data_IF_508449798266
#
_entry.id   IF_508449798266
#
_cell.length_a   1.000
_cell.length_b   1.000
_cell.length_c   1.000
_cell.angle_alpha   90.00
_cell.angle_beta   90.00
_cell.angle_gamma   90.00
#
_symmetry.space_group_name_H-M   'P 1'
#
loop_
_entity.id
_entity.type
_entity.pdbx_description
1 polymer ?
#
# COMPACT_ATOMS: atom_id res chain seq x y z
N UNK A 1 -39.33 -12.89 -41.33
CA UNK A 1 -38.10 -13.23 -41.77
C UNK A 1 -37.92 -11.72 -42.41
N UNK A 2 -37.72 -10.40 -42.03
CA UNK A 2 -36.20 -10.55 -41.04
C UNK A 2 -35.03 -10.60 -41.86
N UNK A 3 -34.07 -9.84 -42.03
CA UNK A 3 -34.07 -8.61 -41.46
C UNK A 3 -32.61 -7.95 -42.70
N UNK A 4 -32.41 -6.51 -42.02
CA UNK A 4 -31.26 -6.13 -42.28
C UNK A 4 -30.45 -4.81 -43.63
N UNK A 5 -32.01 -4.47 -44.06
CA UNK A 5 -31.75 -3.22 -44.88
C UNK A 5 -31.22 -2.32 -44.40
N UNK A 6 -31.43 -1.69 -43.03
CA UNK A 6 -30.66 -0.74 -42.57
C UNK A 6 -29.48 -0.56 -41.62
N UNK A 7 -28.99 -1.95 -41.57
CA UNK A 7 -27.23 -2.29 -40.90
C UNK A 7 -26.87 -1.18 -41.91
N UNK A 8 -26.75 -0.72 -43.34
CA UNK A 8 -26.05 -0.22 -43.97
C UNK A 8 -26.74 1.63 -44.78
N UNK A 9 -27.46 1.97 -44.29
CA UNK A 9 -27.82 3.57 -44.70
C UNK A 9 -27.43 3.92 -42.86
N UNK A 10 -26.10 4.47 -43.61
CA UNK A 10 -25.63 5.93 -42.61
C UNK A 10 -25.46 6.89 -43.74
N UNK A 11 -26.10 8.38 -43.26
CA UNK A 11 -26.20 9.57 -43.73
C UNK A 11 -25.19 9.50 -45.17
N UNK A 12 -25.01 9.64 -46.56
CA UNK A 12 -24.97 9.99 -47.49
C UNK A 12 -23.84 9.75 -48.41
N UNK A 13 -23.10 8.75 -47.24
CA UNK A 13 -21.28 8.27 -48.61
C UNK A 13 -21.58 6.76 -48.90
N UNK A 14 -22.16 6.92 -50.04
CA UNK A 14 -22.44 5.95 -51.36
C UNK A 14 -20.52 5.21 -50.87
N UNK A 15 -20.37 4.09 -50.21
CA UNK A 15 -19.28 3.30 -50.60
C UNK A 15 -18.96 2.21 -51.68
N UNK A 16 -18.35 2.63 -52.56
CA UNK A 16 -17.83 1.90 -53.95
C UNK A 16 -18.20 0.54 -54.16
N UNK A 17 -18.70 -0.57 -54.87
CA UNK A 17 -18.38 -1.47 -54.94
C UNK A 17 -17.26 -2.28 -54.45
N UNK A 18 -16.56 -2.93 -54.06
CA UNK A 18 -15.42 -3.79 -53.40
C UNK A 18 -14.37 -3.97 -54.86
N UNK A 19 -15.32 -3.86 -56.04
CA UNK A 19 -14.16 -3.71 -56.92
C UNK A 19 -13.70 -3.13 -57.85
N UNK A 20 -13.91 -1.73 -57.14
CA UNK A 20 -13.10 -0.66 -57.77
C UNK A 20 -12.66 -0.04 -56.95
N UNK A 21 -12.16 -0.07 -55.43
CA UNK A 21 -11.27 0.20 -54.59
C UNK A 21 -9.94 0.44 -54.98
N UNK A 22 -8.99 1.37 -54.93
CA UNK A 22 -7.92 2.15 -54.89
C UNK A 22 -6.79 1.42 -54.63
N UNK A 23 -7.38 0.63 -53.29
CA UNK A 23 -6.59 0.44 -52.23
C UNK A 23 -6.73 -1.42 -52.40
N UNK A 24 -5.66 -2.62 -52.33
CA UNK A 24 -6.00 -3.58 -52.29
C UNK A 24 -6.65 -3.88 -51.10
N UNK A 25 -8.02 -4.56 -50.98
CA UNK A 25 -8.32 -4.97 -49.64
C UNK A 25 -7.22 -5.57 -48.53
N UNK A 26 -7.73 -4.78 -47.37
CA UNK A 26 -7.13 -5.61 -46.38
C UNK A 26 -7.85 -7.11 -46.26
N UNK A 27 -7.48 -8.06 -46.03
CA UNK A 27 -8.31 -9.41 -45.52
C UNK A 27 -8.16 -8.87 -43.99
N UNK A 28 -9.21 -9.34 -43.56
CA UNK A 28 -9.34 -9.56 -42.04
C UNK A 28 -8.79 -9.69 -41.08
N UNK A 29 -7.44 -8.68 -40.64
CA UNK A 29 -6.64 -9.21 -39.55
C UNK A 29 -6.94 -8.73 -38.37
N UNK A 30 -7.51 -10.10 -37.63
CA UNK A 30 -8.30 -9.67 -36.59
C UNK A 30 -6.86 -8.91 -35.44
N UNK A 31 -7.08 -7.67 -35.51
CA UNK A 31 -6.07 -7.11 -35.14
C UNK A 31 -6.24 -7.08 -33.20
N UNK A 32 -5.86 -8.54 -32.56
CA UNK A 32 -5.23 -8.72 -31.61
C UNK A 32 -4.28 -7.28 -30.97
N UNK A 33 -4.66 -6.28 -31.31
CA UNK A 33 -3.79 -4.69 -31.14
C UNK A 33 -4.26 -4.74 -29.60
N UNK A 34 -2.97 -5.55 -28.58
CA UNK A 34 -2.58 -5.17 -27.58
C UNK A 34 -2.17 -3.27 -27.50
N UNK A 35 -2.78 -1.72 -27.55
CA UNK A 35 -2.38 -1.25 -27.82
C UNK A 35 -1.55 -0.38 -26.62
N UNK A 36 -0.29 -0.48 -27.28
CA UNK A 36 0.97 0.26 -26.09
C UNK A 36 0.51 1.93 -25.75
N UNK A 37 -0.07 2.09 -24.73
CA UNK A 37 -0.10 3.35 -24.32
C UNK A 37 1.65 3.55 -23.47
N UNK A 38 1.80 4.29 -24.47
CA UNK A 38 3.40 4.63 -24.36
C UNK A 38 4.66 3.63 -24.73
N UNK A 39 4.50 3.44 -25.81
CA UNK A 39 5.26 2.54 -26.47
C UNK A 39 6.30 1.46 -25.69
N UNK A 40 5.68 0.80 -24.60
CA UNK A 40 6.34 -0.07 -23.85
C UNK A 40 5.17 -1.36 -23.62
N UNK A 41 5.37 -2.53 -24.14
CA UNK A 41 4.94 -3.75 -23.28
C UNK A 41 4.51 -3.73 -22.15
N UNK A 42 3.29 -3.64 -21.71
CA UNK A 42 2.86 -3.54 -20.33
C UNK A 42 3.20 -5.06 -20.10
N UNK A 43 4.41 -5.39 -19.69
CA UNK A 43 4.97 -7.25 -19.23
C UNK A 43 4.00 -6.81 -17.58
N UNK A 44 3.29 -7.13 -17.37
CA UNK A 44 3.01 -7.91 -16.39
C UNK A 44 3.67 -8.82 -15.60
N UNK A 45 4.80 -8.91 -15.65
CA UNK A 45 5.37 -9.73 -15.23
C UNK A 45 5.26 -9.81 -13.39
N UNK A 46 4.99 -10.87 -12.81
CA UNK A 46 5.13 -11.22 -11.17
C UNK A 46 6.61 -10.96 -10.99
N UNK A 47 6.79 -9.55 -10.78
CA UNK A 47 7.79 -9.37 -10.17
C UNK A 47 7.57 -9.57 -8.67
N UNK A 48 8.05 -10.48 -8.12
CA UNK A 48 7.65 -10.98 -6.50
C UNK A 48 8.20 -9.51 -5.78
N UNK A 49 6.70 -9.13 -5.07
CA UNK A 49 6.51 -7.70 -4.56
C UNK A 49 7.48 -8.06 -2.90
N UNK A 50 8.38 -7.75 -2.72
CA UNK A 50 8.92 -7.59 -1.47
C UNK A 50 8.43 -7.14 -0.29
N UNK A 51 8.84 -8.28 0.36
CA UNK A 51 7.26 -8.56 1.67
C UNK A 51 7.04 -7.45 2.68
N UNK A 52 8.39 -6.11 2.73
CA UNK A 52 8.51 -5.18 3.06
C UNK A 52 7.67 -3.88 2.38
N UNK A 53 7.41 -4.05 1.29
CA UNK A 53 6.15 -2.91 0.54
C UNK A 53 5.03 -3.68 0.85
N UNK A 54 4.83 -4.53 0.79
CA UNK A 54 3.20 -5.62 0.87
C UNK A 54 2.59 -5.41 2.41
N UNK A 55 3.38 -5.01 3.46
CA UNK A 55 3.42 -4.41 5.14
C UNK A 55 2.91 -3.22 4.40
N UNK A 56 3.73 -2.95 4.23
CA UNK A 56 3.85 -1.05 4.01
C UNK A 56 2.33 -0.45 3.35
N UNK A 57 2.34 -1.16 2.27
CA UNK A 57 1.09 -0.68 1.60
C UNK A 57 0.06 -1.44 2.36
N UNK A 58 -0.20 -2.78 3.52
CA UNK A 58 -1.24 -3.02 3.79
C UNK A 58 -1.63 -2.19 5.31
N UNK A 59 -0.67 -1.56 6.14
CA UNK A 59 -0.79 -0.46 6.79
C UNK A 59 -1.14 0.69 6.43
N UNK A 60 -0.75 1.30 5.45
CA UNK A 60 -1.68 2.78 4.84
C UNK A 60 -3.24 2.37 4.72
N UNK A 61 -3.33 1.39 4.20
CA UNK A 61 -4.51 0.85 3.52
C UNK A 61 -5.97 0.92 4.55
N UNK A 62 -5.01 0.52 6.07
CA UNK A 62 -5.84 0.18 7.18
C UNK A 62 -7.43 1.15 7.58
N UNK A 63 -8.10 1.19 8.12
CA UNK A 63 -8.81 2.33 8.84
C UNK A 63 -8.38 2.34 9.79
N UNK A 64 -8.74 3.78 10.49
CA UNK A 64 -7.80 4.85 11.51
C UNK A 64 -7.73 4.14 13.07
N UNK A 65 -8.63 3.53 13.09
CA UNK A 65 -8.90 2.78 14.39
C UNK A 65 -8.26 0.98 14.07
N UNK A 66 -8.08 0.55 13.21
CA UNK A 66 -7.47 -0.58 13.01
C UNK A 66 -5.65 0.13 12.98
N UNK A 67 -5.37 0.99 12.26
CA UNK A 67 -3.99 1.35 12.15
C UNK A 67 -3.47 1.55 14.20
N UNK A 68 -4.38 2.31 14.19
CA UNK A 68 -3.75 2.65 15.89
C UNK A 68 -3.51 1.35 16.71
N UNK A 69 -4.44 0.62 16.46
CA UNK A 69 -4.41 -0.73 17.27
C UNK A 69 -3.57 -1.69 16.86
N UNK A 70 -3.40 -1.49 15.29
CA UNK A 70 -1.66 -2.43 14.99
C UNK A 70 -0.32 -1.67 15.34
N UNK A 71 -0.56 -0.43 15.55
CA UNK A 71 0.33 0.47 16.38
C UNK A 71 0.87 0.21 17.45
N UNK A 72 -0.04 -0.09 18.21
CA UNK A 72 -0.24 -0.11 19.36
C UNK A 72 -0.07 -1.68 20.03
N UNK A 73 -0.59 -2.49 18.93
CA UNK A 73 -0.19 -4.12 19.50
C UNK A 73 1.58 -4.27 18.94
N UNK A 74 2.04 -3.46 18.00
CA UNK A 74 3.22 -3.46 17.90
C UNK A 74 4.25 -2.99 19.00
N UNK A 75 3.96 -1.82 19.35
CA UNK A 75 4.44 -1.14 20.84
C UNK A 75 4.27 -1.85 21.77
N UNK A 76 3.66 -3.04 22.30
CA UNK A 76 3.60 -3.37 23.54
C UNK A 76 4.06 -4.59 23.28
N UNK A 77 3.96 -5.31 21.89
CA UNK A 77 4.56 -6.33 21.51
C UNK A 77 6.43 -6.22 21.86
N UNK A 78 6.66 -5.33 21.38
CA UNK A 78 8.07 -5.12 21.06
C UNK A 78 8.56 -5.18 22.99
N UNK A 79 7.87 -4.06 23.73
CA UNK A 79 7.74 -3.91 25.25
C UNK A 79 7.91 -5.65 25.95
N UNK A 80 6.84 -6.32 25.81
CA UNK A 80 6.28 -7.60 26.18
C UNK A 80 7.74 -8.49 25.61
N UNK A 81 8.32 -8.28 24.71
CA UNK A 81 9.94 -9.04 23.80
C UNK A 81 11.08 -8.40 24.53
N UNK A 82 11.41 -7.66 25.13
CA UNK A 82 11.97 -7.04 25.71
C UNK A 82 11.96 -7.62 27.36
N UNK A 83 10.67 -7.91 27.90
CA UNK A 83 10.62 -8.19 29.21
C UNK A 83 11.14 -9.15 29.30
N UNK A 84 10.68 -10.42 28.45
CA UNK A 84 10.49 -11.76 27.98
C UNK A 84 12.66 -11.72 28.24
N UNK A 85 13.16 -11.18 27.40
CA UNK A 85 14.90 -11.02 27.29
C UNK A 85 15.51 -10.72 28.40
N UNK A 86 15.20 -9.66 29.25
CA UNK A 86 15.28 -9.45 30.47
C UNK A 86 15.39 -10.51 31.60
N UNK A 87 13.94 -11.16 31.42
CA UNK A 87 13.95 -12.39 32.32
C UNK A 87 14.48 -13.79 32.02
N UNK A 88 14.74 -14.01 30.51
CA UNK A 88 15.14 -15.27 30.39
C UNK A 88 16.82 -15.27 29.76
N UNK A 89 17.25 -14.50 29.93
CA UNK A 89 18.51 -13.81 29.05
C UNK A 89 19.30 -13.74 30.23
N UNK A 90 19.30 -12.41 31.13
CA UNK A 90 19.66 -12.02 32.22
C UNK A 90 19.59 -12.53 33.53
N UNK A 91 18.16 -13.42 33.59
CA UNK A 91 17.72 -13.94 34.91
C UNK A 91 17.79 -12.72 36.30
N UNK A 92 17.71 -11.22 35.90
CA UNK A 92 17.80 -10.40 36.84
C UNK A 92 16.64 -10.04 37.36
N UNK A 93 15.37 -10.20 36.71
CA UNK A 93 13.81 -10.29 37.49
C UNK A 93 13.27 -11.21 38.30
N UNK A 94 12.87 -11.49 39.38
CA UNK A 94 11.91 -12.69 39.79
C UNK A 94 11.10 -12.72 39.26
N UNK A 95 10.22 -11.16 38.75
CA UNK A 95 8.94 -12.00 38.22
C UNK A 95 8.63 -11.23 36.99
N UNK A 96 8.03 -11.49 36.18
CA UNK A 96 7.88 -11.07 34.40
C UNK A 96 7.25 -9.43 34.51
N UNK A 97 6.35 -9.07 35.28
CA UNK A 97 6.09 -8.23 35.73
C UNK A 97 7.27 -6.74 35.99
N UNK A 98 8.13 -6.85 36.79
CA UNK A 98 8.96 -6.34 36.90
C UNK A 98 10.07 -6.15 36.10
N UNK A 99 10.48 -7.18 34.97
CA UNK A 99 10.96 -7.12 33.75
C UNK A 99 10.09 -5.89 32.85
N UNK A 100 8.84 -6.12 32.97
CA UNK A 100 8.27 -5.34 31.77
C UNK A 100 7.89 -4.19 32.22
N UNK A 101 8.29 -3.55 33.48
CA UNK A 101 8.43 -2.37 33.82
C UNK A 101 9.36 -2.04 34.10
N UNK A 102 10.59 -2.35 33.51
CA UNK A 102 11.38 -2.21 33.44
C UNK A 102 11.62 -1.59 31.79
N UNK A 103 11.32 -2.43 31.11
CA UNK A 103 11.55 -2.34 29.69
C UNK A 103 10.12 -1.36 28.76
N UNK A 104 8.97 -1.40 30.08
CA UNK A 104 8.24 0.12 29.43
C UNK A 104 8.63 1.65 29.36
N UNK A 105 9.72 1.47 30.83
CA UNK A 105 10.32 2.61 31.01
C UNK A 105 11.21 2.91 30.62
N UNK A 106 11.99 2.24 29.58
CA UNK A 106 13.08 2.58 28.74
C UNK A 106 12.55 2.82 27.42
N UNK A 107 11.84 2.01 27.10
CA UNK A 107 11.14 1.77 25.91
C UNK A 107 10.18 3.00 25.78
N UNK A 108 9.57 3.82 26.29
CA UNK A 108 9.45 5.12 26.23
C UNK A 108 9.67 6.14 26.50
N UNK A 109 11.14 6.05 26.71
CA UNK A 109 12.12 6.77 27.34
C UNK A 109 11.78 7.81 28.42
N UNK A 110 10.57 7.18 29.53
CA UNK A 110 10.07 8.21 30.76
C UNK A 110 11.30 7.83 31.25
N UNK A 111 11.53 6.94 31.98
CA UNK A 111 13.16 7.16 32.66
C UNK A 111 12.69 7.24 34.43
N UNK A 112 11.49 6.74 34.91
CA UNK A 112 11.32 6.65 36.23
C UNK A 112 12.28 7.16 37.17
N UNK A 113 13.51 6.25 36.64
CA UNK A 113 14.73 5.92 37.40
C UNK A 113 14.15 4.74 38.91
N UNK A 114 13.01 4.23 39.58
CA UNK A 114 12.45 3.69 40.44
C UNK A 114 13.13 2.04 39.75
N UNK A 115 12.95 1.67 38.64
CA UNK A 115 13.36 0.59 38.52
C UNK A 115 14.94 0.55 37.13
N UNK A 116 15.39 -0.19 37.72
CA UNK A 116 16.72 -0.03 36.97
C UNK A 116 17.74 -1.34 36.95
N UNK A 117 18.57 -1.85 35.64
CA UNK A 117 18.98 -2.73 35.70
C UNK A 117 20.49 -2.91 36.53
N UNK A 118 20.84 -3.51 37.45
CA UNK A 118 22.22 -3.50 38.16
C UNK A 118 23.06 -4.45 37.94
N UNK A 119 22.78 -5.30 36.98
CA UNK A 119 23.85 -6.42 36.25
C UNK A 119 24.16 -6.12 34.80
N UNK A 120 25.16 -6.58 34.58
CA UNK A 120 25.91 -6.01 33.43
C UNK A 120 25.26 -6.85 32.07
N UNK A 121 24.30 -7.70 31.83
CA UNK A 121 23.73 -8.22 31.10
C UNK A 121 22.45 -7.14 30.74
N UNK A 122 22.02 -6.91 31.66
CA UNK A 122 20.87 -5.90 31.76
C UNK A 122 21.18 -4.40 31.00
N UNK A 123 22.39 -4.13 31.50
CA UNK A 123 22.47 -2.69 31.11
C UNK A 123 22.78 -2.54 29.20
N UNK A 124 23.46 -3.89 28.96
CA UNK A 124 23.52 -4.16 27.76
C UNK A 124 22.01 -3.86 26.61
N UNK A 125 21.45 -4.77 27.34
CA UNK A 125 19.76 -4.84 26.94
C UNK A 125 19.31 -3.57 26.88
N UNK A 126 19.22 -2.80 27.71
CA UNK A 126 18.45 -1.25 27.99
C UNK A 126 19.29 -0.66 26.96
N UNK A 127 20.59 -0.70 26.72
CA UNK A 127 21.15 0.20 26.01
C UNK A 127 20.40 -0.24 24.66
N UNK A 128 20.32 -1.19 24.25
CA UNK A 128 19.94 -1.78 23.00
C UNK A 128 18.37 -1.49 22.84
N UNK A 129 17.65 -1.27 24.15
CA UNK A 129 16.13 -1.09 23.85
C UNK A 129 15.80 0.38 23.50
N UNK A 130 17.04 1.13 24.49
CA UNK A 130 16.45 2.68 24.11
C UNK A 130 17.12 2.89 22.69
N UNK A 131 17.91 2.35 21.96
CA UNK A 131 18.17 2.45 20.69
C UNK A 131 16.97 2.26 19.62
N UNK A 132 16.41 1.01 19.80
CA UNK A 132 15.60 0.58 18.84
C UNK A 132 14.30 1.81 18.93
N UNK A 133 13.97 2.29 20.14
CA UNK A 133 12.94 3.20 20.63
C UNK A 133 13.02 4.02 20.01
N UNK A 134 14.27 4.88 19.85
CA UNK A 134 14.77 6.12 18.46
C UNK A 134 14.37 5.90 17.20
N UNK A 135 14.47 4.38 16.81
CA UNK A 135 14.37 4.27 15.58
C UNK A 135 12.65 3.85 15.52
N UNK A 136 11.86 3.32 16.66
CA UNK A 136 10.50 2.44 15.90
C UNK A 136 9.72 4.06 16.41
N UNK A 137 9.76 4.40 17.41
CA UNK A 137 9.04 5.91 17.55
C UNK A 137 8.79 6.88 16.54
N UNK A 138 10.02 7.14 16.01
CA UNK A 138 9.55 8.26 14.69
C UNK A 138 8.99 7.48 13.40
N UNK A 139 9.61 6.19 13.00
CA UNK A 139 8.59 5.58 12.60
C UNK A 139 7.35 5.44 12.26
N UNK A 140 6.75 5.14 13.56
CA UNK A 140 5.32 4.94 13.86
C UNK A 140 4.98 6.47 13.89
N UNK A 141 5.51 7.74 13.84
CA UNK A 141 5.18 8.69 13.25
C UNK A 141 4.95 9.49 11.67
N UNK A 142 6.05 8.70 11.06
CA UNK A 142 5.85 8.53 9.92
C UNK A 142 5.06 8.01 9.43
N UNK A 143 4.75 6.86 9.54
CA UNK A 143 3.60 6.02 9.30
C UNK A 143 1.67 6.58 9.00
N UNK A 144 2.17 7.27 10.25
CA UNK A 144 1.07 8.43 10.86
C UNK A 144 0.82 9.23 9.55
N UNK A 145 2.14 9.87 9.60
CA UNK A 145 2.19 11.32 8.62
C UNK A 145 1.79 10.75 7.43
N UNK A 146 2.40 9.42 6.85
CA UNK A 146 2.03 8.90 5.46
C UNK A 146 0.59 8.87 5.19
N UNK A 147 -0.13 8.33 6.43
CA UNK A 147 -1.63 7.72 6.33
C UNK A 147 -2.23 9.65 5.90
N UNK A 148 -1.75 10.60 6.83
CA UNK A 148 -2.50 11.69 6.74
C UNK A 148 -2.24 12.56 5.16
N UNK A 149 -1.11 12.06 4.69
CA UNK A 149 -0.58 13.00 3.12
C UNK A 149 -1.56 12.43 2.10
N UNK A 150 -2.20 11.35 2.42
CA UNK A 150 -3.30 10.27 1.32
C UNK A 150 -3.90 11.92 0.63
N UNK A 151 -4.01 11.81 -1.03
CA UNK A 151 -5.20 12.64 -1.23
C UNK A 151 -6.53 12.49 -0.95
N UNK A 152 -7.43 12.71 -0.22
CA UNK A 152 -9.04 12.48 -0.45
C UNK A 152 -9.35 13.29 -1.09
N UNK A 153 -9.42 13.59 -2.34
CA UNK A 153 -10.15 13.52 -3.63
C UNK A 153 -11.52 12.99 -4.39
N UNK A 154 -12.45 13.11 -3.86
CA UNK A 154 -13.74 12.60 -4.08
C UNK A 154 -13.75 13.34 -5.80
N UNK A 155 -13.78 12.64 -6.84
CA UNK A 155 -14.12 13.43 -8.28
C UNK A 155 -15.39 12.51 -8.59
N UNK A 156 -16.46 13.55 -8.57
CA UNK A 156 -17.73 12.77 -9.25
C UNK A 156 -17.74 12.77 -10.49
N UNK A 157 -17.83 11.47 -11.21
CA UNK A 157 -17.85 11.60 -12.73
C UNK A 157 -19.73 11.58 -12.86
N UNK A 158 -20.21 12.17 -13.84
CA UNK A 158 -21.46 11.74 -14.47
C UNK A 158 -21.45 10.18 -14.79
N UNK A 159 -22.24 9.25 -14.48
CA UNK A 159 -22.84 7.64 -15.08
C UNK A 159 -23.22 8.03 -16.42
N UNK A 160 -24.11 9.20 -17.04
CA UNK A 160 -24.41 9.15 -17.99
C UNK A 160 -23.27 9.81 -19.12
N UNK A 161 -22.74 9.08 -20.28
CA UNK A 161 -21.68 9.84 -21.29
C UNK A 161 -22.86 10.28 -22.15
N UNK A 162 -22.91 11.87 -22.69
CA UNK A 162 -23.65 12.54 -23.77
C UNK A 162 -22.50 12.74 -24.99
N UNK A 163 -23.23 12.32 -26.16
CA UNK A 163 -22.64 12.10 -27.46
C UNK A 163 -23.15 13.54 -28.55
N UNK A 164 -22.52 14.28 -28.67
CA UNK A 164 -22.79 15.51 -29.51
C UNK A 164 -22.24 15.44 -30.71
N UNK A 165 -23.25 15.87 -31.83
CA UNK A 165 -22.38 16.11 -33.00
C UNK A 165 -21.41 17.47 -32.77
N UNK A 166 -20.46 17.71 -33.05
CA UNK A 166 -19.43 18.32 -33.12
C UNK A 166 -19.92 19.70 -34.46
N UNK A 167 -20.78 20.69 -33.82
CA UNK A 167 -20.99 21.62 -34.95
C UNK A 167 -19.60 22.46 -35.65
N UNK A 168 -19.11 22.05 -36.05
CA UNK A 168 -18.24 23.01 -37.41
C UNK A 168 -19.29 23.89 -38.12
N UNK A 169 -19.40 25.01 -37.77
CA UNK A 169 -20.38 25.92 -38.70
C UNK A 169 -19.29 26.09 -39.92
#
# INVERSE_FOLDING_TARGET
>A
MGDSAWRNVWHGIAVAPASRAIFPGSSSQTSSAQQPFFNRPLRSGVRPRALYKDLAYFLINLSWPRLALALATSYFGVIFLFALAFYFVCQECNDLFDGYNLSYQAFSTIGFGIVYSRDRCGNYVTILESYMSMVLLPTFAGIIFTKFSLPKVQVAFSNVCCIQPNYSG
#
